data_IF_006766741813
#
_entry.id   IF_006766741813
#
_cell.length_a   1.000
_cell.length_b   1.000
_cell.length_c   1.000
_cell.angle_alpha   90.00
_cell.angle_beta   90.00
_cell.angle_gamma   90.00
#
_symmetry.space_group_name_H-M   'P 1'
#
loop_
_entity.id
_entity.type
_entity.pdbx_description
1 polymer ?
#
# COMPACT_ATOMS: atom_id res chain seq x y z
N UNK A 1 25.61 6.26 44.53
CA UNK A 1 24.88 6.83 43.16
C UNK A 1 25.05 5.38 41.84
N UNK A 2 24.18 4.53 41.43
CA UNK A 2 24.23 4.18 40.36
C UNK A 2 23.76 4.71 39.60
N UNK A 3 24.21 4.79 38.40
CA UNK A 3 24.03 5.15 37.15
C UNK A 3 23.30 3.85 36.42
N UNK A 4 22.22 4.00 35.95
CA UNK A 4 21.44 2.85 35.02
C UNK A 4 21.68 3.96 33.68
N UNK A 5 22.68 2.56 32.89
CA UNK A 5 22.55 3.07 31.62
C UNK A 5 21.65 2.80 31.18
N UNK A 6 20.69 3.30 30.08
CA UNK A 6 19.79 3.21 29.19
C UNK A 6 20.04 3.17 27.69
N UNK A 7 20.13 2.01 27.40
CA UNK A 7 20.49 1.32 26.12
C UNK A 7 19.43 1.61 25.32
N UNK A 8 18.94 2.86 24.69
CA UNK A 8 18.57 2.83 23.62
C UNK A 8 18.64 1.82 22.07
N UNK A 9 18.20 0.90 22.39
CA UNK A 9 18.06 -0.38 21.05
C UNK A 9 17.25 0.50 19.67
N UNK A 10 18.48 0.46 19.01
CA UNK A 10 17.72 1.17 17.47
C UNK A 10 17.64 0.08 16.89
N UNK A 11 16.57 -0.24 16.85
CA UNK A 11 15.41 -1.07 15.99
C UNK A 11 15.84 -0.49 14.46
N UNK A 12 16.41 -1.06 13.39
CA UNK A 12 16.62 -0.46 12.25
C UNK A 12 15.55 -1.26 11.43
N UNK A 13 14.27 -0.48 11.47
CA UNK A 13 13.70 -0.96 10.62
C UNK A 13 13.76 -0.19 9.01
N UNK A 14 13.98 -1.73 8.24
CA UNK A 14 14.03 -1.23 7.06
C UNK A 14 12.99 -0.64 6.20
N UNK A 15 13.73 0.81 6.24
CA UNK A 15 12.36 1.51 4.98
C UNK A 15 12.27 1.17 3.87
N UNK A 16 11.19 0.62 3.34
CA UNK A 16 10.88 0.29 2.13
C UNK A 16 10.59 1.50 1.54
N UNK A 17 11.64 1.92 0.88
CA UNK A 17 11.27 3.32 -0.46
C UNK A 17 10.78 2.58 -1.57
N UNK A 18 9.71 3.62 -2.15
CA UNK A 18 9.11 2.94 -3.31
C UNK A 18 10.14 3.86 -4.16
N UNK A 19 11.15 3.13 -5.11
CA UNK A 19 12.57 4.05 -5.71
C UNK A 19 11.97 4.38 -6.84
N UNK A 20 12.60 5.70 -7.42
CA UNK A 20 11.97 6.19 -8.70
C UNK A 20 11.85 4.82 -9.70
N UNK A 21 11.24 5.15 -10.88
CA UNK A 21 11.40 3.90 -12.18
C UNK A 21 12.04 3.88 -12.53
N UNK A 22 12.81 2.76 -12.84
CA UNK A 22 14.04 2.53 -13.48
C UNK A 22 13.68 3.54 -14.88
N UNK A 23 14.96 3.91 -15.53
CA UNK A 23 14.48 4.49 -16.78
C UNK A 23 14.36 3.30 -17.42
N UNK A 24 13.37 2.86 -18.45
CA UNK A 24 13.30 2.41 -19.60
C UNK A 24 14.18 2.10 -20.42
N UNK A 25 15.41 1.46 -20.30
CA UNK A 25 16.21 1.71 -21.66
C UNK A 25 15.91 1.57 -23.51
N UNK A 26 15.63 2.85 -23.47
CA UNK A 26 15.18 3.22 -25.15
C UNK A 26 15.57 1.93 -25.96
N UNK A 27 15.15 0.94 -26.68
CA UNK A 27 15.58 0.03 -27.49
C UNK A 27 15.26 1.18 -28.82
N UNK A 28 16.31 1.96 -29.16
CA UNK A 28 16.71 2.43 -30.68
C UNK A 28 17.50 1.56 -31.82
N UNK A 29 16.70 1.27 -32.86
CA UNK A 29 16.73 0.63 -33.61
C UNK A 29 15.85 0.46 -34.55
N UNK A 30 15.39 1.17 -35.57
CA UNK A 30 15.46 0.80 -36.91
C UNK A 30 14.31 1.66 -37.81
N UNK A 31 15.03 2.68 -38.96
CA UNK A 31 14.97 3.43 -39.80
C UNK A 31 14.67 3.43 -41.30
N UNK A 32 13.58 4.33 -41.44
CA UNK A 32 13.27 4.55 -42.94
C UNK A 32 12.19 4.00 -43.69
N UNK A 33 11.43 4.49 -44.37
CA UNK A 33 10.79 4.81 -45.56
C UNK A 33 9.73 6.11 -45.79
N UNK A 34 9.80 6.31 -46.56
CA UNK A 34 9.28 7.98 -46.69
C UNK A 34 7.71 7.37 -47.53
N UNK A 35 6.90 8.50 -47.32
CA UNK A 35 5.80 8.81 -47.94
C UNK A 35 4.30 8.84 -47.29
N UNK A 36 4.20 10.49 -47.65
CA UNK A 36 2.78 11.02 -47.74
C UNK A 36 2.28 11.57 -46.59
N UNK A 37 2.40 13.30 -46.54
CA UNK A 37 1.23 13.86 -46.40
C UNK A 37 0.14 13.97 -46.42
N UNK A 38 -1.07 13.85 -45.26
CA UNK A 38 -2.13 14.27 -44.76
C UNK A 38 -3.11 14.30 -43.80
N UNK A 39 -3.29 15.82 -43.41
CA UNK A 39 -4.14 16.29 -42.35
C UNK A 39 -3.48 16.03 -40.97
N UNK A 40 -3.22 17.31 -40.02
CA UNK A 40 -3.26 17.17 -38.94
C UNK A 40 -4.71 17.19 -38.17
N UNK A 41 -4.85 15.66 -37.86
CA UNK A 41 -5.74 15.51 -36.74
C UNK A 41 -5.53 16.20 -35.38
N UNK A 42 -6.50 17.40 -35.12
CA UNK A 42 -5.68 17.58 -33.26
C UNK A 42 -6.40 16.84 -32.54
N UNK A 43 -5.02 16.26 -32.00
CA UNK A 43 -5.80 14.99 -31.09
C UNK A 43 -6.07 15.75 -29.75
N UNK A 44 -7.48 15.28 -29.12
CA UNK A 44 -7.59 15.80 -28.17
C UNK A 44 -6.75 15.80 -26.80
N UNK A 45 -6.20 17.10 -26.24
CA UNK A 45 -4.94 17.06 -25.44
C UNK A 45 -5.39 15.71 -24.62
N UNK A 46 -4.22 15.17 -23.94
CA UNK A 46 -4.29 14.10 -23.31
C UNK A 46 -4.20 15.32 -21.96
N UNK A 47 -4.97 15.70 -21.21
CA UNK A 47 -4.71 16.27 -19.83
C UNK A 47 -4.21 14.85 -19.20
N UNK A 48 -2.75 14.81 -19.04
CA UNK A 48 -1.77 13.79 -18.80
C UNK A 48 -1.87 14.63 -17.34
N UNK A 49 -3.07 14.46 -16.31
CA UNK A 49 -3.42 14.91 -15.21
C UNK A 49 -1.72 14.21 -14.97
N UNK A 50 -1.33 15.56 -14.54
CA UNK A 50 0.51 14.98 -14.00
C UNK A 50 0.05 14.07 -12.21
N UNK A 51 -0.26 13.37 -12.53
CA UNK A 51 -0.48 12.34 -11.01
C UNK A 51 0.83 11.61 -11.86
N UNK A 52 1.42 11.36 -10.11
CA UNK A 52 3.03 11.04 -9.94
C UNK A 52 2.73 9.68 -10.12
N UNK A 53 3.39 9.35 -11.15
CA UNK A 53 3.04 7.57 -11.72
C UNK A 53 3.84 6.61 -10.85
N UNK A 54 3.30 5.75 -10.67
CA UNK A 54 4.41 4.79 -10.26
C UNK A 54 4.15 3.94 -10.97
N UNK A 55 5.88 2.38 -11.22
CA UNK A 55 5.65 1.86 -12.32
C UNK A 55 4.94 0.36 -11.56
N UNK A 56 5.04 0.69 -10.23
CA UNK A 56 4.49 -0.69 -9.68
C UNK A 56 2.96 -0.61 -9.82
N UNK A 57 2.04 -1.82 -10.01
CA UNK A 57 0.69 -1.81 -10.01
C UNK A 57 0.31 -2.73 -8.92
N UNK A 58 -0.69 -3.63 -8.79
CA UNK A 58 -1.38 -4.30 -7.78
C UNK A 58 -0.41 -5.62 -8.17
N UNK A 59 -0.78 -6.58 -9.15
CA UNK A 59 -0.24 -7.65 -9.59
C UNK A 59 1.28 -7.51 -9.06
N UNK A 60 2.64 -6.39 -9.16
CA UNK A 60 3.83 -5.80 -8.75
C UNK A 60 3.55 -5.36 -6.95
N UNK A 61 2.65 -5.36 -6.83
CA UNK A 61 2.59 -4.63 -5.48
C UNK A 61 3.99 -5.58 -4.60
N UNK A 62 4.77 -4.41 -3.68
CA UNK A 62 5.75 -4.16 -2.84
C UNK A 62 6.02 -5.34 -2.04
N UNK A 63 5.92 -6.35 -1.40
CA UNK A 63 6.38 -6.64 -0.07
C UNK A 63 6.53 -6.34 0.87
N UNK A 64 5.58 -5.69 1.71
CA UNK A 64 5.75 -5.07 2.84
C UNK A 64 6.69 -5.80 4.48
N UNK A 65 5.92 -6.90 4.58
CA UNK A 65 6.13 -7.89 5.38
C UNK A 65 4.82 -8.77 5.58
N UNK A 66 4.73 -9.39 7.03
CA UNK A 66 3.67 -10.16 7.73
C UNK A 66 3.34 -9.67 8.93
N UNK A 67 1.97 -9.65 9.35
CA UNK A 67 1.44 -9.28 10.32
C UNK A 67 0.13 -10.12 10.98
N UNK A 68 0.57 -10.10 12.16
CA UNK A 68 -0.85 -10.96 12.78
C UNK A 68 -2.64 -10.38 12.57
N UNK A 69 -3.29 -11.11 12.31
CA UNK A 69 -4.54 -10.34 12.09
C UNK A 69 -5.61 -10.16 13.39
N UNK A 70 -5.33 -11.48 14.33
CA UNK A 70 -6.23 -11.79 15.23
C UNK A 70 -5.36 -11.96 16.38
N UNK A 71 -3.43 -11.51 16.87
CA UNK A 71 -3.01 -11.71 18.26
C UNK A 71 -1.98 -10.58 17.66
N UNK A 72 -1.26 -9.73 18.97
CA UNK A 72 0.00 -9.26 18.58
C UNK A 72 -1.05 -7.82 18.42
N UNK A 73 0.25 -7.19 18.21
CA UNK A 73 0.09 -5.96 17.57
C UNK A 73 0.77 -5.05 16.45
N UNK A 74 1.65 -5.92 15.95
CA UNK A 74 2.51 -5.86 14.88
C UNK A 74 2.61 -4.58 13.68
N UNK A 75 3.38 -4.18 13.39
CA UNK A 75 3.60 -2.53 12.66
C UNK A 75 4.41 -3.08 12.03
N UNK A 76 3.85 -2.22 10.51
CA UNK A 76 5.07 -2.22 9.30
C UNK A 76 5.02 -0.68 8.71
N UNK A 77 5.57 -0.48 8.20
CA UNK A 77 5.94 0.65 7.62
C UNK A 77 6.98 0.96 6.53
N UNK A 78 5.90 2.40 5.41
CA UNK A 78 6.52 2.40 4.58
C UNK A 78 6.67 4.28 3.93
N UNK A 79 7.25 4.78 3.29
CA UNK A 79 6.99 6.07 2.85
C UNK A 79 7.52 6.08 1.57
N UNK A 80 7.00 7.42 0.91
CA UNK A 80 7.25 7.73 -0.50
C UNK A 80 6.77 9.00 -0.57
N UNK A 81 6.56 9.53 -2.11
CA UNK A 81 6.11 10.94 -2.27
C UNK A 81 5.38 10.35 -3.91
N UNK A 82 5.36 9.52 -4.29
CA UNK A 82 4.50 9.26 -5.70
C UNK A 82 3.38 8.13 -4.76
N UNK A 83 2.46 7.55 -5.87
CA UNK A 83 2.07 6.63 -6.10
C UNK A 83 3.00 5.60 -5.67
N UNK A 84 2.25 4.27 -4.98
CA UNK A 84 2.80 3.09 -4.37
C UNK A 84 2.02 1.95 -3.85
N UNK A 85 2.39 0.67 -4.72
CA UNK A 85 1.78 -0.84 -4.20
C UNK A 85 2.05 -1.51 -3.39
N UNK A 86 1.68 -1.74 -2.36
CA UNK A 86 2.10 -2.93 -0.98
C UNK A 86 1.21 -3.97 -1.02
N UNK A 87 1.80 -5.10 -0.23
CA UNK A 87 1.73 -6.17 -0.19
C UNK A 87 1.46 -6.64 1.14
N UNK A 88 1.02 -7.13 1.69
CA UNK A 88 1.06 -7.66 3.13
C UNK A 88 0.18 -8.55 3.44
N UNK A 89 1.26 -9.81 4.24
CA UNK A 89 0.58 -11.15 4.38
C UNK A 89 0.07 -10.60 6.05
N UNK A 90 -1.23 -11.23 6.35
CA UNK A 90 -1.92 -11.02 7.24
C UNK A 90 -2.31 -12.41 7.85
N UNK A 91 -1.75 -13.14 8.99
CA UNK A 91 -2.05 -14.17 9.12
C UNK A 91 -3.41 -14.73 10.22
N UNK A 92 -3.77 -15.55 10.34
CA UNK A 92 -4.33 -16.18 11.95
C UNK A 92 -3.60 -16.64 12.49
N UNK A 93 -3.50 -16.89 13.36
CA UNK A 93 -2.36 -17.21 14.55
C UNK A 93 -2.76 -17.39 15.90
N UNK A 94 -4.31 -17.54 15.78
CA UNK A 94 -5.15 -17.91 17.01
C UNK A 94 -5.96 -18.92 16.32
N UNK A 95 -5.63 -20.00 16.99
CA UNK A 95 -6.58 -20.88 16.47
C UNK A 95 -7.79 -21.49 17.76
N UNK A 96 -7.92 -20.90 18.41
CA UNK A 96 -9.01 -21.18 19.75
C UNK A 96 -10.34 -21.81 19.00
N UNK A 97 -10.93 -22.45 19.64
CA UNK A 97 -12.33 -22.98 19.70
C UNK A 97 -13.16 -21.93 18.86
N UNK A 98 -12.56 -21.01 19.34
CA UNK A 98 -13.84 -19.63 19.10
C UNK A 98 -13.28 -19.29 18.19
N UNK A 99 -13.58 -18.96 16.90
CA UNK A 99 -12.90 -17.97 15.65
C UNK A 99 -12.88 -16.46 16.21
N UNK A 100 -11.42 -15.98 15.80
CA UNK A 100 -10.86 -14.92 15.97
C UNK A 100 -11.32 -13.98 14.67
N UNK A 101 -11.90 -12.73 14.55
CA UNK A 101 -12.02 -12.32 13.48
C UNK A 101 -11.15 -10.91 13.51
N UNK A 102 -10.44 -11.71 11.89
CA UNK A 102 -8.88 -10.89 11.58
C UNK A 102 -9.08 -9.58 11.51
N UNK A 103 -8.44 -9.08 11.81
CA UNK A 103 -8.19 -6.94 11.88
C UNK A 103 -7.06 -6.22 10.95
N UNK A 104 -7.29 -5.70 10.34
CA UNK A 104 -5.93 -4.85 9.70
C UNK A 104 -6.47 -3.19 9.11
N UNK A 105 -5.37 -2.54 9.84
CA UNK A 105 -5.20 -1.11 9.62
C UNK A 105 -4.24 -0.39 9.15
N UNK A 106 -4.71 0.28 8.11
CA UNK A 106 -3.58 0.95 7.13
C UNK A 106 -3.54 2.19 7.95
N UNK A 107 -3.23 3.05 8.10
CA UNK A 107 -2.60 4.44 8.42
C UNK A 107 -1.96 5.20 7.80
N UNK A 108 -2.29 6.44 6.40
CA UNK A 108 -1.87 7.11 5.87
C UNK A 108 -1.41 8.85 6.51
N UNK A 109 -0.27 9.05 6.90
CA UNK A 109 -0.23 10.25 6.96
C UNK A 109 0.79 10.78 5.91
N UNK A 110 0.06 12.39 5.23
CA UNK A 110 1.05 12.80 4.67
C UNK A 110 1.16 14.74 4.90
N UNK A 111 1.77 15.30 4.14
CA UNK A 111 1.62 16.97 4.39
C UNK A 111 0.48 17.16 4.02
N UNK A 112 0.05 18.41 4.82
CA UNK A 112 -1.07 19.57 4.54
C UNK A 112 -1.47 20.18 3.20
N UNK A 113 -0.34 19.82 2.46
CA UNK A 113 -0.19 20.74 0.86
C UNK A 113 -0.53 19.94 -0.07
N UNK A 114 -0.66 18.49 0.01
CA UNK A 114 -0.59 17.45 -0.85
C UNK A 114 -1.09 16.10 -0.49
N UNK A 115 -2.36 16.14 -1.00
CA UNK A 115 -3.42 15.27 -0.65
C UNK A 115 -2.71 13.76 -1.13
N UNK A 116 -2.83 12.96 -0.18
CA UNK A 116 -2.93 11.35 -0.59
C UNK A 116 -4.24 11.02 -0.21
N UNK A 117 -4.53 9.52 -0.40
CA UNK A 117 -5.31 8.23 -0.24
C UNK A 117 -4.15 7.32 -0.50
N UNK A 118 -4.93 6.27 0.66
CA UNK A 118 -5.12 4.63 1.01
C UNK A 118 -6.36 4.22 0.81
N UNK A 119 -5.81 3.04 -0.07
CA UNK A 119 -7.06 2.05 -0.74
C UNK A 119 -6.69 0.48 0.27
N UNK A 120 -7.41 -0.29 0.38
CA UNK A 120 -7.30 -1.51 0.81
C UNK A 120 -8.06 -2.44 0.45
N UNK A 121 -7.62 -3.78 -0.28
CA UNK A 121 -7.74 -4.60 -1.07
C UNK A 121 -7.99 -5.65 -0.23
N UNK A 122 -8.86 -6.92 -0.16
CA UNK A 122 -8.95 -7.85 0.52
C UNK A 122 -10.49 -8.71 -0.19
N UNK A 123 -9.52 -10.11 -0.63
CA UNK A 123 -10.67 -10.83 -0.91
C UNK A 123 -10.75 -11.82 -0.01
N UNK A 124 -11.84 -11.64 0.79
CA UNK A 124 -12.41 -11.95 2.14
C UNK A 124 -12.56 -13.54 2.14
N UNK A 125 -13.27 -14.04 0.55
CA UNK A 125 -13.69 -15.43 0.59
C UNK A 125 -12.41 -16.24 0.03
N UNK A 126 -11.29 -15.64 -0.49
CA UNK A 126 -10.36 -16.55 -1.00
C UNK A 126 -8.81 -15.83 -0.52
N UNK A 127 -7.76 -16.80 -0.51
CA UNK A 127 -6.61 -16.29 -0.35
C UNK A 127 -5.71 -15.96 -2.07
N UNK A 128 -5.47 -14.96 -2.42
CA UNK A 128 -5.08 -14.92 -3.77
C UNK A 128 -4.00 -13.56 -3.96
N UNK A 129 -2.86 -13.94 -4.37
CA UNK A 129 -1.63 -13.45 -4.81
C UNK A 129 -1.81 -11.87 -4.43
N UNK A 130 -2.40 -11.05 -4.95
CA UNK A 130 -3.12 -9.50 -5.04
C UNK A 130 -4.28 -9.56 -5.57
N UNK A 131 -5.18 -8.73 -4.52
CA UNK A 131 -6.09 -8.60 -4.47
C UNK A 131 -6.50 -7.25 -5.23
N UNK A 132 -7.41 -6.55 -6.36
CA UNK A 132 -6.93 -5.61 -6.93
C UNK A 132 -8.20 -4.65 -6.97
N UNK A 133 -9.66 -5.25 -7.02
CA UNK A 133 -10.79 -4.69 -7.63
C UNK A 133 -11.62 -4.49 -6.30
N UNK A 134 -11.98 -5.27 -5.26
CA UNK A 134 -12.26 -5.13 -4.01
C UNK A 134 -11.81 -4.48 -2.95
N UNK A 135 -11.96 -3.31 -2.53
CA UNK A 135 -12.29 -2.14 -1.93
C UNK A 135 -12.59 -2.72 -0.56
N UNK A 136 -11.63 -2.87 0.65
CA UNK A 136 -12.25 -3.13 1.77
C UNK A 136 -11.98 -2.25 2.63
N UNK A 137 -12.61 -2.09 4.08
CA UNK A 137 -12.99 -1.35 5.54
C UNK A 137 -13.64 -0.01 5.04
N UNK A 138 -13.51 0.72 6.37
CA UNK A 138 -13.87 1.26 6.26
C UNK A 138 -13.04 2.58 6.42
N UNK A 139 -13.05 3.74 5.38
CA UNK A 139 -11.95 4.80 5.56
C UNK A 139 -12.39 6.09 6.46
N UNK A 140 -11.29 6.43 7.39
CA UNK A 140 -11.51 8.03 7.85
C UNK A 140 -10.54 8.71 8.13
N UNK A 141 -11.03 10.16 7.62
CA UNK A 141 -10.03 11.17 7.36
C UNK A 141 -9.96 11.85 8.71
N UNK A 142 -8.90 12.22 9.24
CA UNK A 142 -8.78 13.45 10.25
C UNK A 142 -7.48 14.39 10.19
N UNK A 143 -7.73 15.44 9.82
CA UNK A 143 -6.70 16.46 9.27
C UNK A 143 -6.05 15.95 7.82
N UNK A 144 -4.21 15.48 8.07
CA UNK A 144 -3.65 14.86 7.56
C UNK A 144 -3.72 13.51 7.40
N UNK A 145 -4.03 12.89 8.29
CA UNK A 145 -4.15 11.30 8.56
C UNK A 145 -5.86 10.36 8.26
N UNK A 146 -5.17 9.18 7.10
CA UNK A 146 -6.18 8.87 6.63
C UNK A 146 -6.25 7.54 7.24
N UNK A 147 -7.13 6.71 7.97
CA UNK A 147 -7.10 5.77 8.05
C UNK A 147 -8.06 4.77 7.46
N UNK A 148 -7.73 3.30 6.93
CA UNK A 148 -8.67 2.27 6.66
C UNK A 148 -8.70 1.18 7.24
N UNK A 149 -9.62 0.75 8.03
CA UNK A 149 -9.64 -0.35 8.87
C UNK A 149 -10.37 -1.67 7.88
N UNK A 150 -9.97 -2.49 7.74
CA UNK A 150 -10.35 -4.24 7.13
C UNK A 150 -10.63 -5.19 8.10
N UNK A 151 -11.54 -6.00 7.99
CA UNK A 151 -12.07 -7.22 9.25
C UNK A 151 -12.64 -8.28 8.00
N UNK A 152 -12.14 -9.27 8.57
CA UNK A 152 -12.74 -10.95 8.04
C UNK A 152 -12.26 -12.00 8.48
N UNK A 153 -12.64 -12.94 8.43
CA UNK A 153 -12.51 -14.09 8.74
C UNK A 153 -13.65 -14.52 9.86
N UNK A 154 -13.25 -15.23 11.13
CA UNK A 154 -14.34 -16.28 11.30
C UNK A 154 -14.77 -15.35 12.19
N UNK A 155 -16.13 -15.32 12.75
CA UNK A 155 -17.07 -14.50 13.69
C UNK A 155 -16.82 -15.73 15.11
N UNK A 156 -18.14 -15.66 15.71
CA UNK A 156 -17.98 -16.73 16.83
C UNK A 156 -17.74 -18.27 16.58
N UNK A 157 -17.79 -18.71 15.56
CA UNK A 157 -17.01 -19.86 15.45
C UNK A 157 -16.21 -20.26 14.78
N UNK A 158 -15.11 -21.67 15.09
CA UNK A 158 -14.54 -21.53 14.08
C UNK A 158 -14.33 -22.88 12.98
N UNK A 159 -14.36 -22.68 11.43
CA UNK A 159 -14.46 -23.58 10.64
C UNK A 159 -13.42 -24.48 10.50
N UNK A 160 -11.95 -24.22 11.18
CA UNK A 160 -10.75 -24.87 10.89
C UNK A 160 -10.11 -24.65 10.16
N UNK A 161 -10.67 -23.48 9.43
CA UNK A 161 -9.44 -23.43 8.12
C UNK A 161 -8.70 -21.82 8.27
N UNK A 162 -7.59 -21.83 7.96
CA UNK A 162 -6.69 -20.75 7.64
C UNK A 162 -7.62 -19.46 6.78
N UNK A 163 -7.69 -18.21 7.70
CA UNK A 163 -8.64 -17.19 7.20
C UNK A 163 -7.14 -16.18 6.90
N UNK A 164 -5.95 -16.51 7.06
CA UNK A 164 -4.91 -15.90 6.27
C UNK A 164 -5.19 -15.35 5.21
N UNK A 165 -4.72 -14.02 4.82
CA UNK A 165 -5.62 -13.53 3.24
C UNK A 165 -3.54 -12.64 2.97
N UNK A 166 -3.47 -12.22 1.64
CA UNK A 166 -2.90 -11.19 1.02
C UNK A 166 -3.92 -10.04 0.97
N UNK A 167 -3.06 -9.04 1.72
CA UNK A 167 -3.47 -7.93 1.86
C UNK A 167 -3.10 -6.23 0.42
N UNK A 168 -3.55 -6.26 -0.38
CA UNK A 168 -2.81 -5.19 -1.03
C UNK A 168 -3.32 -3.80 -0.72
N UNK A 169 -2.65 -2.84 -0.77
CA UNK A 169 -2.70 -1.61 -0.35
C UNK A 169 -2.21 -0.70 -1.92
N UNK A 170 -3.14 0.40 -1.78
CA UNK A 170 -2.85 1.49 -2.59
C UNK A 170 -2.47 2.78 -2.10
N UNK A 171 -1.27 3.30 -2.02
CA UNK A 171 -0.89 4.51 -1.59
C UNK A 171 -1.04 6.05 -3.29
N UNK A 172 -2.38 6.77 -3.21
CA UNK A 172 -2.73 7.47 -4.48
C UNK A 172 -2.76 9.14 -4.33
N UNK A 173 -1.57 9.33 -5.10
CA UNK A 173 -1.77 11.19 -4.77
C UNK A 173 -2.62 11.69 -5.73
N UNK A 174 -3.75 12.52 -5.03
CA UNK A 174 -4.75 13.65 -5.04
C UNK A 174 -3.78 14.92 -5.57
N UNK A 175 -3.58 14.87 -6.81
CA UNK A 175 -2.63 15.96 -7.59
C UNK A 175 -1.74 16.04 -8.31
N UNK A 176 -1.16 17.06 -8.59
CA UNK A 176 0.72 16.71 -9.16
C UNK A 176 1.54 17.21 -8.54
N UNK A 177 1.60 17.53 -7.26
CA UNK A 177 2.84 17.74 -6.50
C UNK A 177 3.66 16.62 -5.36
N UNK A 178 4.26 15.88 -6.44
CA UNK A 178 4.82 14.94 -5.90
C UNK A 178 6.54 15.31 -5.53
N UNK A 179 7.26 15.66 -4.74
CA UNK A 179 8.56 16.47 -4.65
C UNK A 179 8.89 15.93 -3.31
N UNK A 180 10.03 15.45 -3.31
CA UNK A 180 10.56 14.43 -2.13
C UNK A 180 10.50 15.74 -0.48
N UNK A 181 10.08 16.89 -0.70
CA UNK A 181 9.71 17.78 0.87
C UNK A 181 8.11 17.20 1.12
N UNK A 182 7.52 16.49 0.12
CA UNK A 182 5.95 16.05 0.11
C UNK A 182 6.07 14.51 0.28
N UNK A 183 6.94 13.99 1.27
CA UNK A 183 6.70 12.81 1.52
C UNK A 183 5.46 12.30 2.42
N UNK A 184 4.58 10.77 1.93
CA UNK A 184 3.92 10.50 2.92
C UNK A 184 4.45 9.61 3.61
N UNK A 185 3.57 8.89 4.95
CA UNK A 185 4.58 7.89 5.69
C UNK A 185 2.67 6.64 5.82
N UNK A 186 3.08 5.87 5.68
CA UNK A 186 1.97 4.60 5.86
C UNK A 186 2.61 3.57 7.06
N UNK A 187 2.05 3.13 8.05
CA UNK A 187 1.75 2.44 8.89
C UNK A 187 0.92 1.40 8.21
N UNK A 188 1.42 0.05 8.84
CA UNK A 188 0.35 -1.27 8.70
C UNK A 188 0.23 -1.93 9.93
N UNK A 189 -0.94 -1.88 10.36
CA UNK A 189 -1.16 -2.58 11.75
C UNK A 189 -2.04 -3.94 11.62
N UNK A 190 -1.45 -4.99 12.37
CA UNK A 190 -2.03 -6.11 11.78
C UNK A 190 -3.19 -6.26 13.70
N UNK A 191 -4.26 -6.90 13.75
CA UNK A 191 -4.78 -7.02 15.33
C UNK A 191 -5.46 -5.42 16.12
N UNK A 192 -5.66 -4.85 14.78
CA UNK A 192 -5.73 -3.20 15.50
C UNK A 192 -6.74 -3.31 16.40
N UNK A 193 -6.33 -2.51 17.54
CA UNK A 193 -7.34 -2.05 18.70
C UNK A 193 -8.10 -0.85 18.26
#
# INVERSE_FOLDING_TARGET
>A
MRLFGLLCAVVATACASAGPPGEAIDARGIDSSSGKKDAAIDAPGSDALNTCPSAMTCASAMMLGTVSGDSGNMKLSASGYQAAWFRVRVTEDDHELLGLTLRVASKLTFPAAVGFETYVYVNSGSDVAAECAITTGTRTTVGNLQTVKGEWGEGTFSNGSSDSRNVTIEVRPVGSNCSMPQMWQLEVEGNWN
#
